data_IF_932488285615
#
_entry.id   IF_932488285615
#
_cell.length_a   1.000
_cell.length_b   1.000
_cell.length_c   1.000
_cell.angle_alpha   90.00
_cell.angle_beta   90.00
_cell.angle_gamma   90.00
#
_symmetry.space_group_name_H-M   'P 1'
#
loop_
_entity.id
_entity.type
_entity.pdbx_description
1 polymer ?
#
# COMPACT_ATOMS: atom_id res chain seq x y z
N UNK A 1 6.67 23.41 4.62
CA UNK A 1 6.41 22.32 4.68
C UNK A 1 6.44 21.32 3.71
N UNK A 2 7.16 21.06 3.11
CA UNK A 2 6.93 20.00 1.74
C UNK A 2 5.47 18.97 2.29
N UNK A 3 4.90 19.36 1.11
CA UNK A 3 3.55 18.33 1.10
C UNK A 3 4.13 16.95 0.95
N UNK A 4 4.37 15.84 1.41
CA UNK A 4 4.76 14.27 1.62
C UNK A 4 3.72 14.07 0.30
N UNK A 5 4.44 13.95 -0.54
CA UNK A 5 3.29 13.19 -1.90
C UNK A 5 3.19 11.90 -2.04
N UNK A 6 2.32 11.18 -2.02
CA UNK A 6 2.24 9.57 -2.06
C UNK A 6 3.19 8.97 -3.54
N UNK A 7 3.64 7.80 -3.92
CA UNK A 7 4.21 7.10 -4.54
C UNK A 7 2.55 6.55 -5.19
N UNK A 8 2.64 6.58 -6.33
CA UNK A 8 1.98 5.88 -7.31
C UNK A 8 1.56 4.71 -6.60
N UNK A 9 2.12 3.92 -5.85
CA UNK A 9 2.08 2.46 -4.65
C UNK A 9 1.32 3.06 -4.17
N UNK A 10 1.46 4.33 -3.02
CA UNK A 10 1.30 4.72 -2.08
C UNK A 10 -0.25 4.74 -2.08
N UNK A 11 -0.93 5.63 -2.93
CA UNK A 11 -2.17 5.88 -3.52
C UNK A 11 -2.72 4.38 -4.54
N UNK A 12 -2.29 3.52 -5.23
CA UNK A 12 -2.85 2.76 -4.74
C UNK A 12 -3.28 1.82 -3.46
N UNK A 13 -2.58 1.39 -2.59
CA UNK A 13 -2.69 0.95 -1.53
C UNK A 13 -3.89 1.68 -0.58
N UNK A 14 -3.53 3.20 -0.59
CA UNK A 14 -4.97 4.16 -0.22
C UNK A 14 -6.32 3.28 -0.55
N UNK A 15 -6.42 3.90 -2.00
CA UNK A 15 -7.75 3.30 -2.52
C UNK A 15 -8.20 1.91 -1.90
N UNK A 16 -7.12 1.02 -2.21
CA UNK A 16 -7.42 -0.34 -2.31
C UNK A 16 -7.95 -0.48 -0.65
N UNK A 17 -7.45 0.10 0.65
CA UNK A 17 -8.11 0.02 2.08
C UNK A 17 -9.14 0.73 2.39
N UNK A 18 -9.70 1.60 1.36
CA UNK A 18 -10.84 2.57 1.09
C UNK A 18 -11.72 1.04 0.85
N UNK A 19 -11.36 0.73 -0.59
CA UNK A 19 -12.40 -0.69 -0.78
C UNK A 19 -12.74 -1.76 -0.14
N UNK A 20 -11.94 -1.84 0.75
CA UNK A 20 -11.72 -2.97 1.76
C UNK A 20 -12.22 -2.51 3.09
N UNK A 21 -12.47 -1.09 3.37
CA UNK A 21 -12.87 -0.66 4.71
C UNK A 21 -12.00 -0.68 5.50
N UNK A 22 -10.55 -0.81 5.00
CA UNK A 22 -9.55 -1.28 6.38
C UNK A 22 -8.47 -0.16 6.61
N UNK A 23 -7.90 0.40 7.72
CA UNK A 23 -7.23 1.50 8.18
C UNK A 23 -5.86 1.14 8.08
N UNK A 24 -5.22 2.10 7.44
CA UNK A 24 -3.44 2.08 7.52
C UNK A 24 -3.13 1.40 8.78
N UNK A 25 -3.73 1.12 10.01
CA UNK A 25 -3.13 0.54 11.11
C UNK A 25 -3.54 -0.44 11.44
N UNK A 26 -4.27 -0.85 10.29
CA UNK A 26 -4.99 -2.42 10.46
C UNK A 26 -3.39 -3.27 9.50
N UNK A 27 -3.50 -2.60 7.89
CA UNK A 27 -2.33 -3.17 7.52
C UNK A 27 -1.36 -3.15 7.77
N UNK A 28 -0.87 -2.03 8.62
CA UNK A 28 0.43 -2.48 9.44
C UNK A 28 0.77 -3.04 10.53
N UNK A 29 -0.64 -3.43 11.12
CA UNK A 29 -0.56 -5.00 11.87
C UNK A 29 -0.69 -6.24 11.76
N UNK A 30 -1.01 -6.41 10.25
CA UNK A 30 -1.40 -7.93 9.89
C UNK A 30 0.45 -7.84 9.01
N UNK A 31 0.88 -6.79 8.72
CA UNK A 31 2.72 -6.78 8.30
C UNK A 31 3.30 -7.14 9.30
N UNK A 32 2.97 -6.74 10.53
CA UNK A 32 3.94 -6.73 11.58
C UNK A 32 4.74 -5.82 12.14
N UNK A 33 4.78 -4.10 11.43
CA UNK A 33 5.12 -3.29 11.08
C UNK A 33 4.60 -2.08 11.84
N UNK A 34 4.92 -0.97 12.14
CA UNK A 34 4.35 0.54 12.85
C UNK A 34 4.31 1.05 11.75
N UNK A 35 2.88 1.72 11.71
CA UNK A 35 1.97 2.66 11.03
C UNK A 35 2.72 3.84 10.49
N UNK A 36 4.18 4.57 10.84
CA UNK A 36 5.08 5.20 10.56
C UNK A 36 6.03 4.49 9.54
N UNK A 37 6.34 3.09 10.04
CA UNK A 37 7.32 2.39 8.49
C UNK A 37 6.24 2.51 7.21
N UNK A 38 5.19 1.71 7.31
CA UNK A 38 4.71 1.94 6.49
C UNK A 38 4.18 3.39 5.74
N UNK A 39 3.78 4.60 6.15
CA UNK A 39 3.75 5.51 5.84
C UNK A 39 4.96 5.64 4.81
N UNK A 40 6.22 5.29 5.41
CA UNK A 40 7.45 5.83 4.79
C UNK A 40 7.78 4.96 3.39
N UNK A 41 7.40 3.87 3.68
CA UNK A 41 6.88 3.23 2.27
C UNK A 41 6.41 3.61 1.79
N UNK A 42 4.81 4.04 1.98
CA UNK A 42 3.88 4.51 0.57
C UNK A 42 4.25 6.11 0.35
N UNK A 43 5.68 7.00 1.19
CA UNK A 43 5.49 8.30 0.41
C UNK A 43 7.16 7.88 -0.24
N UNK A 44 7.63 6.79 -0.31
CA UNK A 44 8.87 6.43 -0.94
C UNK A 44 10.61 6.93 -0.12
N UNK A 45 10.12 7.27 1.02
CA UNK A 45 11.76 7.35 2.14
C UNK A 45 11.92 6.10 2.28
N UNK A 46 11.05 4.83 2.04
CA UNK A 46 12.18 3.19 2.27
C UNK A 46 11.31 2.39 0.97
N UNK A 47 12.09 2.19 0.42
CA UNK A 47 11.96 0.74 -0.49
C UNK A 47 10.79 -0.34 0.27
N UNK A 48 11.26 -0.73 1.17
CA UNK A 48 10.59 -1.56 1.59
C UNK A 48 9.76 -2.76 0.86
N UNK A 49 10.99 -3.25 -0.04
CA UNK A 49 10.52 -4.85 -0.74
C UNK A 49 10.06 -5.45 -0.23
N UNK A 50 10.30 -6.08 0.59
CA UNK A 50 9.54 -7.47 1.31
C UNK A 50 7.84 -6.91 1.55
N UNK A 51 7.78 -5.62 2.52
CA UNK A 51 6.58 -5.67 2.88
C UNK A 51 5.92 -4.96 1.42
N UNK A 52 6.44 -4.65 0.42
CA UNK A 52 5.66 -4.11 -1.14
C UNK A 52 4.77 -5.57 -1.22
N UNK A 53 5.98 -6.98 -1.65
CA UNK A 53 5.06 -7.90 -1.81
C UNK A 53 4.27 -8.39 -1.13
N UNK A 54 4.02 -8.30 0.38
CA UNK A 54 3.47 -8.70 1.90
C UNK A 54 1.97 -7.67 1.48
N UNK A 55 1.85 -6.31 1.30
CA UNK A 55 0.76 -5.62 1.07
C UNK A 55 0.12 -6.48 -0.29
N UNK A 56 0.69 -6.02 -1.77
CA UNK A 56 -0.05 -6.84 -2.48
C UNK A 56 -0.49 -8.07 -2.45
N UNK A 57 -0.29 -8.64 -1.52
CA UNK A 57 -0.91 -10.12 -1.44
C UNK A 57 -2.12 -10.31 -0.26
N UNK A 58 -2.00 -8.98 1.07
CA UNK A 58 -2.85 -9.02 1.78
C UNK A 58 -3.97 -8.15 1.01
N UNK A 59 -4.02 -7.21 0.65
CA UNK A 59 -4.47 -6.62 -0.48
C UNK A 59 -5.22 -7.00 -1.48
N UNK A 60 -4.99 -8.62 -1.75
CA UNK A 60 -4.94 -9.10 -3.10
C UNK A 60 -4.73 -8.05 -4.02
N UNK A 61 -4.03 -7.34 -4.46
CA UNK A 61 -3.46 -6.51 -5.20
C UNK A 61 -2.39 -7.17 -6.52
N UNK A 62 -2.40 -8.53 -6.51
CA UNK A 62 -1.49 -9.26 -7.22
C UNK A 62 -2.22 -9.69 -8.81
N UNK A 63 -3.88 -9.40 -8.91
CA UNK A 63 -4.56 -9.91 -9.88
C UNK A 63 -4.07 -8.54 -10.67
N UNK A 64 -3.15 -8.75 -11.10
CA UNK A 64 -3.49 -7.97 -12.81
C UNK A 64 -4.68 -9.08 -13.56
N UNK A 65 -6.28 -8.23 -13.32
CA UNK A 65 -6.82 -8.38 -14.32
C UNK A 65 -6.45 -8.22 -15.33
N UNK A 66 -5.75 -8.56 -16.46
CA UNK A 66 -5.75 -8.19 -17.57
C UNK A 66 -6.87 -8.37 -18.15
N UNK A 67 -7.90 -7.61 -18.02
CA UNK A 67 -8.91 -6.70 -18.90
C UNK A 67 -9.51 -5.35 -19.30
N UNK A 68 -8.49 -5.17 -20.08
CA UNK A 68 -8.92 -4.41 -21.55
C UNK A 68 -8.86 -5.24 -22.36
N UNK A 69 -9.95 -5.74 -22.65
CA UNK A 69 -10.46 -6.44 -23.89
C UNK A 69 -11.22 -4.72 -24.75
N UNK A 70 -11.13 -4.05 -25.20
CA UNK A 70 -11.63 -3.24 -26.35
C UNK A 70 -11.13 -3.52 -27.90
#
# INVERSE_FOLDING_TARGET
MKKRKLTPFGLSVKNRLADLNMSQKVLAQKLGTSDAYLSMILYGERSGNMYVENIKIILNMNIKNNKRKE
#
